data_IF_598505504444
#
_entry.id   IF_598505504444
#
_cell.length_a   1.000
_cell.length_b   1.000
_cell.length_c   1.000
_cell.angle_alpha   90.00
_cell.angle_beta   90.00
_cell.angle_gamma   90.00
#
_symmetry.space_group_name_H-M   'P 1'
#
loop_
_entity.id
_entity.type
_entity.pdbx_description
1 polymer ?
#
# COMPACT_ATOMS: atom_id res chain seq x y z
N UNK A 1 -5.88 -3.91 -10.86
CA UNK A 1 -4.09 -3.83 -10.12
C UNK A 1 -3.39 -5.53 -10.30
N UNK A 2 -1.97 -5.40 -9.94
CA UNK A 2 -1.24 -6.05 -10.31
C UNK A 2 -0.52 -6.17 -8.74
N UNK A 3 -0.54 -7.20 -7.58
CA UNK A 3 0.65 -7.32 -6.99
C UNK A 3 1.75 -7.89 -6.75
N UNK A 4 2.97 -7.50 -6.92
CA UNK A 4 3.96 -8.51 -7.09
C UNK A 4 5.19 -7.79 -5.91
N UNK A 5 6.57 -9.21 -5.88
CA UNK A 5 7.51 -8.49 -4.73
C UNK A 5 8.49 -8.64 -5.34
N UNK A 6 9.20 -7.42 -5.07
CA UNK A 6 10.29 -7.12 -5.63
C UNK A 6 11.33 -7.76 -4.51
N UNK A 7 12.64 -8.11 -4.97
CA UNK A 7 14.09 -7.97 -4.50
C UNK A 7 15.40 -7.47 -4.55
N UNK A 8 15.79 -6.54 -5.04
CA UNK A 8 17.14 -6.08 -4.92
C UNK A 8 17.77 -5.58 -4.39
N UNK A 9 19.09 -6.22 -4.58
CA UNK A 9 20.17 -6.15 -3.33
C UNK A 9 20.28 -4.39 -3.04
N UNK A 10 20.07 -3.78 -3.79
CA UNK A 10 20.14 -2.04 -3.82
C UNK A 10 18.83 -1.46 -4.12
N UNK A 11 18.40 -1.25 -2.80
CA UNK A 11 16.57 -0.25 -2.84
C UNK A 11 17.17 1.09 -3.62
N UNK A 12 17.99 1.53 -3.18
CA UNK A 12 18.60 3.39 -3.92
C UNK A 12 18.40 3.05 -5.27
N UNK A 13 18.77 1.76 -6.08
CA UNK A 13 18.50 1.75 -7.65
C UNK A 13 17.08 1.39 -8.29
N UNK A 14 16.26 1.14 -7.24
CA UNK A 14 14.86 0.84 -7.76
C UNK A 14 14.48 1.89 -8.38
N UNK A 15 14.24 1.76 -10.23
CA UNK A 15 13.23 2.48 -10.96
C UNK A 15 11.85 2.54 -10.37
N UNK A 16 11.09 3.29 -10.02
CA UNK A 16 9.95 3.53 -10.07
C UNK A 16 9.10 5.09 -9.65
N UNK A 17 7.71 5.53 -9.60
CA UNK A 17 7.46 6.94 -10.13
C UNK A 17 7.05 7.12 -8.58
N UNK A 18 7.29 6.15 -7.21
CA UNK A 18 7.41 6.25 -6.05
C UNK A 18 8.22 5.21 -5.15
N UNK A 19 8.60 5.37 -3.96
CA UNK A 19 9.03 4.30 -3.23
C UNK A 19 8.76 4.69 -1.68
N UNK A 20 7.79 4.38 -1.50
CA UNK A 20 7.49 4.16 0.45
C UNK A 20 8.53 3.55 1.02
N UNK A 21 8.65 4.84 2.06
CA UNK A 21 9.82 4.16 3.59
C UNK A 21 9.08 4.36 4.67
N UNK A 22 9.10 3.20 5.49
CA UNK A 22 8.18 3.82 7.19
C UNK A 22 9.96 4.89 7.91
N UNK A 23 9.09 5.43 8.71
CA UNK A 23 9.84 6.12 9.68
C UNK A 23 8.73 6.27 11.44
N UNK A 24 9.37 5.79 12.45
CA UNK A 24 8.86 6.06 13.01
C UNK A 24 9.23 7.80 14.07
N UNK A 25 8.05 8.14 14.99
CA UNK A 25 8.12 9.04 16.06
C UNK A 25 9.85 9.43 16.55
N UNK A 26 10.12 10.83 16.79
CA UNK A 26 11.56 10.65 17.13
C UNK A 26 12.76 10.05 16.81
N UNK A 27 12.39 10.37 15.11
CA UNK A 27 13.76 10.13 14.24
C UNK A 27 14.15 8.74 14.28
N UNK A 28 13.69 7.82 14.40
CA UNK A 28 13.56 6.23 14.60
C UNK A 28 13.34 5.92 13.17
N UNK A 29 14.35 5.42 12.27
CA UNK A 29 14.42 4.87 10.84
C UNK A 29 14.27 3.52 10.73
N UNK A 30 13.17 2.98 9.74
CA UNK A 30 13.02 1.56 9.17
C UNK A 30 14.25 1.28 8.72
N UNK A 31 14.98 -0.25 8.70
CA UNK A 31 16.03 -0.72 7.96
C UNK A 31 15.97 -0.39 6.77
N UNK A 32 14.70 -0.11 5.62
CA UNK A 32 14.95 0.64 4.31
C UNK A 32 15.12 2.09 4.57
N UNK A 33 14.37 2.89 5.28
CA UNK A 33 14.26 4.28 5.47
C UNK A 33 16.46 4.67 6.08
N UNK A 34 17.05 3.89 6.74
CA UNK A 34 18.47 4.19 6.88
C UNK A 34 19.24 3.53 5.60
N UNK A 35 18.92 2.90 4.89
CA UNK A 35 19.18 2.38 3.47
C UNK A 35 19.31 3.56 2.45
N UNK A 36 17.79 3.99 2.56
CA UNK A 36 17.90 5.69 1.61
C UNK A 36 18.46 6.58 1.57
N UNK A 37 18.33 6.69 3.96
CA UNK A 37 19.03 7.63 4.36
C UNK A 37 20.70 7.90 3.68
N UNK A 38 21.51 6.97 4.18
CA UNK A 38 23.01 6.64 3.77
C UNK A 38 23.38 6.98 2.26
N UNK A 39 22.47 6.59 1.45
CA UNK A 39 22.20 6.94 0.02
C UNK A 39 22.31 8.01 -0.59
N UNK A 40 21.59 8.95 0.23
CA UNK A 40 21.00 10.21 -0.33
C UNK A 40 21.95 11.40 0.69
N UNK A 41 23.06 10.92 1.15
CA UNK A 41 24.19 11.62 1.79
C UNK A 41 23.55 12.44 3.55
N UNK A 42 21.81 11.45 3.89
CA UNK A 42 21.61 12.07 5.18
C UNK A 42 20.42 12.69 4.87
N UNK A 43 19.41 12.94 3.64
CA UNK A 43 18.53 13.50 3.43
C UNK A 43 17.12 13.65 4.44
N UNK A 44 17.31 12.41 4.43
CA UNK A 44 15.86 11.85 5.25
C UNK A 44 16.27 11.88 6.68
N UNK A 45 17.34 12.33 7.29
CA UNK A 45 17.24 12.28 8.54
C UNK A 45 17.16 14.28 9.19
N UNK A 46 17.49 14.59 7.69
CA UNK A 46 17.92 16.33 7.73
C UNK A 46 15.92 16.94 7.96
N UNK A 47 15.86 16.12 7.29
CA UNK A 47 13.94 16.06 7.20
C UNK A 47 13.15 15.96 8.12
N UNK A 48 13.54 14.86 9.17
CA UNK A 48 12.64 14.47 9.85
C UNK A 48 13.56 15.34 11.56
N UNK A 49 13.95 16.16 11.32
CA UNK A 49 14.61 17.07 12.25
C UNK A 49 13.66 18.71 11.49
N UNK A 50 13.33 19.07 11.18
CA UNK A 50 12.36 20.22 10.89
C UNK A 50 11.58 20.37 10.15
N UNK A 51 10.68 19.29 9.52
CA UNK A 51 9.52 19.07 8.65
C UNK A 51 8.77 18.19 8.70
N UNK A 52 9.04 17.08 9.70
CA UNK A 52 7.95 15.64 9.14
C UNK A 52 8.72 15.57 10.84
N UNK A 53 7.45 15.31 11.58
CA UNK A 53 6.46 14.89 13.04
C UNK A 53 7.04 12.82 12.85
N UNK A 54 6.30 12.48 11.81
CA UNK A 54 5.87 11.08 11.44
C UNK A 54 5.30 10.45 11.88
N UNK A 55 4.22 11.64 12.57
CA UNK A 55 2.71 11.18 13.15
C UNK A 55 2.13 9.43 12.17
N UNK A 56 1.43 8.92 13.01
CA UNK A 56 0.84 7.69 12.15
C UNK A 56 -0.34 8.57 11.46
N UNK A 57 -0.05 8.09 10.25
CA UNK A 57 -1.03 8.36 8.78
C UNK A 57 -0.64 9.91 8.33
N UNK A 58 0.44 9.99 8.61
CA UNK A 58 0.61 11.10 8.19
C UNK A 58 2.10 10.72 6.34
N UNK A 59 2.14 11.52 5.93
CA UNK A 59 3.21 11.80 5.00
C UNK A 59 4.23 13.00 4.43
N UNK A 60 5.28 12.72 4.01
CA UNK A 60 5.94 13.38 3.27
C UNK A 60 6.61 13.27 1.91
N UNK A 61 6.68 13.93 0.73
CA UNK A 61 7.00 13.67 -0.26
C UNK A 61 8.61 14.40 -0.82
N UNK A 62 9.59 13.56 -0.90
CA UNK A 62 11.21 14.03 -1.23
C UNK A 62 10.40 14.01 -3.02
N UNK A 63 11.45 14.46 -3.65
CA UNK A 63 11.40 14.42 -5.12
C UNK A 63 13.08 14.78 -5.56
N UNK A 64 13.26 13.91 -6.33
CA UNK A 64 15.05 13.92 -6.84
C UNK A 64 16.29 14.16 -6.03
N UNK A 65 16.17 13.67 -5.08
CA UNK A 65 16.99 12.73 -3.68
C UNK A 65 18.58 12.40 -4.72
N UNK A 66 19.39 12.97 -4.39
CA UNK A 66 20.71 12.66 -4.68
C UNK A 66 20.71 11.19 -4.60
N UNK A 67 21.20 10.49 -5.49
CA UNK A 67 21.99 8.97 -5.30
C UNK A 67 20.47 8.17 -5.26
N UNK A 68 19.40 8.58 -5.54
CA UNK A 68 18.43 7.88 -5.64
C UNK A 68 17.28 7.62 -6.84
N UNK A 69 17.34 6.17 -7.58
CA UNK A 69 16.61 6.50 -8.59
C UNK A 69 15.03 6.36 -8.66
N UNK A 70 14.63 6.45 -7.58
CA UNK A 70 12.88 6.46 -7.46
C UNK A 70 13.04 7.78 -7.87
N UNK A 71 11.51 8.33 -8.80
CA UNK A 71 11.14 9.53 -8.58
C UNK A 71 10.73 10.38 -7.48
N UNK A 72 10.11 9.86 -6.67
CA UNK A 72 9.76 10.32 -5.38
C UNK A 72 10.22 9.24 -4.52
N UNK A 73 10.54 9.47 -3.51
CA UNK A 73 10.44 8.69 -2.19
C UNK A 73 9.11 9.49 -0.97
N UNK A 74 8.78 8.38 -0.65
CA UNK A 74 7.38 8.94 0.38
C UNK A 74 7.79 8.40 1.29
N UNK A 75 7.75 9.43 2.82
CA UNK A 75 7.99 9.08 3.74
C UNK A 75 6.96 8.76 4.26
N UNK A 76 6.67 7.65 5.20
CA UNK A 76 5.60 7.14 5.70
C UNK A 76 5.59 7.39 7.14
N UNK A 77 4.70 8.14 7.98
CA UNK A 77 4.85 8.11 9.46
C UNK A 77 4.35 7.09 10.15
N UNK A 78 4.79 5.99 10.84
CA UNK A 78 4.35 5.33 11.67
C UNK A 78 3.82 5.47 12.67
N UNK A 79 3.81 6.51 13.17
CA UNK A 79 3.80 7.04 14.85
C UNK A 79 4.70 6.76 15.95
N UNK A 80 4.44 6.03 17.03
CA UNK A 80 5.21 5.25 17.98
C UNK A 80 5.43 4.06 17.94
N UNK A 81 7.07 3.79 18.21
CA UNK A 81 7.76 2.48 17.55
C UNK A 81 6.85 1.15 18.65
N UNK A 82 6.64 1.30 19.76
CA UNK A 82 6.19 0.57 20.75
C UNK A 82 4.71 0.38 20.23
N UNK A 83 4.06 1.24 20.24
CA UNK A 83 2.98 0.94 19.67
C UNK A 83 2.50 0.62 18.22
N UNK A 84 3.15 -0.09 17.69
CA UNK A 84 3.60 -0.17 15.95
C UNK A 84 2.75 -1.57 16.08
N UNK A 85 1.11 -1.67 15.34
CA UNK A 85 1.08 -2.47 15.18
C UNK A 85 0.11 -3.17 13.99
N UNK A 86 -0.56 -3.86 13.70
CA UNK A 86 -1.26 -3.74 12.68
C UNK A 86 -2.10 -3.01 11.99
N UNK A 87 -2.74 -2.71 12.93
CA UNK A 87 -4.01 -1.35 12.62
C UNK A 87 -2.87 0.00 12.02
N UNK A 88 -2.00 -0.14 12.86
CA UNK A 88 -1.11 1.34 12.54
C UNK A 88 -0.24 1.08 11.11
N UNK A 89 0.11 -0.53 10.84
CA UNK A 89 0.52 -0.95 9.60
C UNK A 89 -0.21 -0.95 8.31
N UNK A 90 -1.72 -1.18 8.73
CA UNK A 90 -2.62 -1.07 7.72
C UNK A 90 -3.08 0.78 7.48
N UNK A 91 -3.01 1.64 8.25
CA UNK A 91 -3.09 2.84 7.82
C UNK A 91 -1.75 3.52 7.34
N UNK A 92 -0.89 2.81 7.10
CA UNK A 92 0.71 3.17 6.90
C UNK A 92 0.60 2.84 5.14
N UNK A 93 -0.04 1.87 4.65
CA UNK A 93 -0.14 1.41 3.46
C UNK A 93 -1.17 2.04 3.05
N UNK A 94 -2.32 2.25 3.66
CA UNK A 94 -3.87 3.06 3.10
C UNK A 94 -2.85 4.61 2.64
N UNK A 95 -2.36 5.22 3.64
CA UNK A 95 -1.76 6.52 3.51
C UNK A 95 -0.79 6.41 2.19
N UNK A 96 -0.07 5.67 1.84
CA UNK A 96 1.06 5.65 0.57
C UNK A 96 -0.01 5.14 -0.37
N UNK A 97 -1.03 4.14 -0.45
CA UNK A 97 -2.44 3.54 -1.37
C UNK A 97 -2.77 5.50 -1.90
N UNK A 98 -3.21 6.04 -0.88
CA UNK A 98 -3.81 6.84 -1.31
C UNK A 98 -3.61 8.18 -1.58
N UNK A 99 -1.85 8.54 -1.43
CA UNK A 99 -1.00 9.36 -1.98
C UNK A 99 -0.82 8.96 -3.39
N UNK A 100 -0.71 7.99 -3.85
CA UNK A 100 -0.46 7.17 -5.22
C UNK A 100 -1.62 7.14 -6.18
N UNK A 101 -2.81 7.38 -5.93
CA UNK A 101 -4.05 7.63 -6.47
C UNK A 101 -4.08 8.95 -6.72
N UNK A 102 -4.03 9.55 -5.46
CA UNK A 102 -4.01 11.31 -5.57
C UNK A 102 -2.80 11.44 -6.78
N UNK A 103 -1.65 11.26 -6.65
CA UNK A 103 -0.73 11.43 -7.55
C UNK A 103 -1.06 10.86 -9.06
N UNK A 104 -1.92 10.19 -8.97
CA UNK A 104 -2.40 9.57 -10.33
C UNK A 104 -0.81 8.84 -10.98
N UNK A 105 -0.05 8.25 -10.08
CA UNK A 105 0.57 7.26 -10.43
C UNK A 105 0.16 5.76 -10.69
N UNK A 106 1.04 5.42 -12.01
CA UNK A 106 0.99 4.10 -12.67
C UNK A 106 1.33 2.98 -12.08
N UNK A 107 2.36 3.10 -11.19
CA UNK A 107 3.48 2.35 -10.33
C UNK A 107 3.99 2.54 -8.88
N UNK A 108 3.96 2.01 -7.86
CA UNK A 108 4.54 2.58 -6.90
C UNK A 108 4.93 1.36 -5.87
N UNK A 109 6.29 1.59 -5.03
CA UNK A 109 7.01 0.09 -4.45
C UNK A 109 7.05 0.60 -3.26
N UNK A 110 6.37 -0.24 -1.95
CA UNK A 110 5.88 -0.40 -0.63
C UNK A 110 7.39 -0.98 0.34
N UNK A 111 8.19 -0.38 1.13
CA UNK A 111 8.93 -1.16 2.43
C UNK A 111 8.54 -1.51 3.41
N UNK A 112 6.99 -0.62 3.62
CA UNK A 112 6.42 -1.05 4.16
C UNK A 112 6.33 -2.67 5.17
N UNK A 113 5.78 -3.45 4.34
CA UNK A 113 5.57 -5.09 4.53
C UNK A 113 7.16 -5.35 5.80
N UNK A 114 8.29 -4.38 5.13
CA UNK A 114 9.24 -5.26 6.13
C UNK A 114 9.67 -4.80 7.55
N UNK A 115 8.80 -3.93 7.26
CA UNK A 115 8.71 -3.18 9.18
C UNK A 115 7.95 -4.34 10.36
N UNK A 116 9.18 -4.48 11.18
CA UNK A 116 7.86 -5.34 11.89
C UNK A 116 7.01 -4.85 12.92
N UNK A 117 6.01 -5.97 12.74
CA UNK A 117 4.79 -4.93 13.92
C UNK A 117 4.81 -6.05 15.09
N UNK A 118 4.34 -6.19 16.20
CA UNK A 118 4.14 -6.78 17.11
C UNK A 118 3.07 -7.76 16.91
N UNK A 119 3.29 -8.50 17.26
CA UNK A 119 2.07 -10.26 16.84
C UNK A 119 1.75 -10.39 15.56
N UNK A 120 2.37 -9.90 14.22
CA UNK A 120 1.92 -10.61 12.85
C UNK A 120 3.14 -10.98 12.20
N UNK A 121 2.84 -12.14 11.34
CA UNK A 121 3.66 -12.40 10.37
C UNK A 121 3.90 -11.64 9.12
N UNK A 122 5.07 -11.69 8.29
CA UNK A 122 5.15 -11.33 7.00
C UNK A 122 4.22 -11.12 6.41
N UNK A 123 3.29 -12.43 6.44
CA UNK A 123 2.72 -13.14 5.09
C UNK A 123 1.10 -12.20 5.64
N UNK A 124 0.86 -11.99 6.98
CA UNK A 124 -0.67 -11.24 7.09
C UNK A 124 0.20 -9.57 6.84
N UNK A 125 1.10 -9.48 6.88
CA UNK A 125 1.31 -7.68 6.63
C UNK A 125 1.30 -7.82 5.46
N UNK A 126 1.76 -8.07 4.72
CA UNK A 126 1.39 -8.32 3.25
C UNK A 126 0.24 -8.36 2.63
N UNK A 127 -0.22 -9.27 3.37
CA UNK A 127 -2.01 -9.51 2.83
C UNK A 127 -2.65 -8.18 3.05
N UNK A 128 -2.21 -7.76 4.71
CA UNK A 128 -3.01 -6.24 4.97
C UNK A 128 -2.69 -5.17 3.56
N UNK A 129 -1.63 -5.34 3.39
CA UNK A 129 -1.08 -4.35 2.49
C UNK A 129 -2.05 -4.06 0.91
N UNK A 130 -2.17 -5.22 0.64
CA UNK A 130 -3.33 -5.69 -0.57
C UNK A 130 -4.21 -5.18 -0.06
N UNK A 131 -5.32 -5.77 0.73
CA UNK A 131 -6.10 -5.05 1.45
C UNK A 131 -6.98 -3.49 1.51
N UNK A 132 -5.49 -3.01 2.00
CA UNK A 132 -5.27 -1.21 2.64
C UNK A 132 -5.71 -1.18 1.24
N UNK A 133 -4.64 -1.05 0.02
CA UNK A 133 -4.36 -0.73 -1.88
C UNK A 133 -5.92 -1.19 -2.19
N UNK A 134 -6.48 -2.42 -2.32
CA UNK A 134 -7.79 -2.30 -2.73
C UNK A 134 -8.81 -2.00 -2.04
N UNK A 135 -8.62 -1.39 -0.97
CA UNK A 135 -9.54 -0.35 0.06
C UNK A 135 -9.71 0.58 -0.73
N UNK A 136 -8.32 1.47 -0.60
CA UNK A 136 -8.23 2.50 -1.10
C UNK A 136 -8.53 3.40 -2.89
N UNK A 137 -8.36 2.07 -3.28
CA UNK A 137 -9.04 2.01 -4.89
C UNK A 137 -10.24 2.04 -4.82
N UNK A 138 -11.27 1.41 -4.23
CA UNK A 138 -13.03 1.27 -4.29
C UNK A 138 -13.33 2.53 -4.53
N UNK A 139 -14.44 2.75 -5.58
CA UNK A 139 -15.09 4.33 -5.85
C UNK A 139 -16.49 3.14 -5.97
N UNK A 140 -17.68 3.75 -5.72
CA UNK A 140 -18.68 3.71 -6.21
C UNK A 140 -18.79 4.35 -7.50
N UNK A 141 -19.05 3.81 -8.56
CA UNK A 141 -19.58 4.98 -9.46
C UNK A 141 -20.70 4.42 -10.37
N UNK A 142 -21.39 3.66 -10.25
CA UNK A 142 -22.07 2.38 -11.08
C UNK A 142 -23.35 2.70 -10.88
N UNK A 143 -23.87 4.07 -10.89
CA UNK A 143 -25.21 4.80 -10.67
C UNK A 143 -24.63 6.11 -11.78
N UNK A 144 -23.71 6.62 -11.45
CA UNK A 144 -23.01 7.99 -12.11
C UNK A 144 -23.39 8.11 -13.45
N UNK A 145 -24.37 9.36 -13.63
CA UNK A 145 -24.19 9.25 -14.97
C UNK A 145 -22.94 9.58 -15.71
N UNK A 146 -21.87 10.55 -15.05
CA UNK A 146 -20.86 10.36 -15.71
C UNK A 146 -19.71 9.64 -14.36
N UNK A 147 -19.07 9.09 -14.90
CA UNK A 147 -18.28 8.06 -14.31
C UNK A 147 -16.87 9.03 -13.98
N UNK A 148 -16.02 8.40 -12.76
CA UNK A 148 -14.71 9.06 -11.88
C UNK A 148 -14.16 9.07 -13.35
N UNK A 149 -13.02 9.27 -13.35
CA UNK A 149 -11.15 8.92 -14.10
C UNK A 149 -11.40 7.50 -13.93
N UNK A 150 -10.64 6.71 -14.08
CA UNK A 150 -10.10 5.48 -13.78
C UNK A 150 -8.78 5.43 -13.31
N UNK A 151 -8.93 5.03 -11.80
CA UNK A 151 -7.51 4.51 -10.94
C UNK A 151 -6.91 4.42 -12.11
N UNK A 152 -5.57 4.87 -11.92
CA UNK A 152 -4.25 4.82 -12.94
C UNK A 152 -2.84 3.40 -12.46
N UNK A 153 -3.33 4.01 -10.95
CA UNK A 153 -2.42 2.78 -10.27
C UNK A 153 -2.55 1.00 -10.55
N UNK A 154 -1.86 0.62 -11.67
CA UNK A 154 -1.98 -0.30 -12.10
C UNK A 154 -1.00 -1.77 -11.34
N UNK A 155 -0.28 -1.18 -10.69
CA UNK A 155 1.02 -1.77 -10.29
C UNK A 155 1.19 -1.63 -8.99
N UNK A 156 0.94 -2.95 -8.12
CA UNK A 156 1.79 -2.01 -6.80
C UNK A 156 2.51 -3.51 -5.95
N UNK A 157 4.05 -2.82 -6.03
CA UNK A 157 5.25 -3.81 -5.66
C UNK A 157 5.41 -3.78 -4.16
N UNK A 158 5.92 -4.67 -3.44
CA UNK A 158 6.43 -4.93 -2.04
C UNK A 158 8.24 -5.18 -2.36
N UNK A 159 8.58 -4.53 -1.72
CA UNK A 159 10.13 -4.71 -1.31
C UNK A 159 10.26 -5.62 -0.33
N UNK A 160 11.18 -6.42 -0.06
CA UNK A 160 11.18 -7.79 0.45
C UNK A 160 12.74 -8.05 0.11
N UNK A 161 13.59 -8.66 1.53
CA UNK A 161 14.56 -9.51 1.25
C UNK A 161 14.31 -10.45 0.78
N UNK A 162 15.46 -11.27 -0.18
CA UNK A 162 15.14 -12.34 -0.93
C UNK A 162 14.63 -13.28 -0.38
N UNK A 163 14.84 -13.99 0.28
CA UNK A 163 14.82 -14.90 1.45
C UNK A 163 13.29 -14.69 2.14
N UNK A 164 12.76 -13.25 2.03
CA UNK A 164 11.40 -13.51 2.39
C UNK A 164 10.16 -13.07 1.05
N UNK A 165 10.45 -13.15 0.04
CA UNK A 165 9.85 -13.05 -1.56
C UNK A 165 8.57 -14.03 -1.67
N UNK A 166 8.66 -15.29 -1.31
CA UNK A 166 7.68 -16.22 -1.24
C UNK A 166 6.91 -16.24 0.01
N UNK A 167 7.24 -15.71 1.05
CA UNK A 167 6.49 -15.48 2.33
C UNK A 167 5.70 -14.40 2.24
N UNK A 168 6.03 -13.10 1.37
CA UNK A 168 5.24 -11.94 0.91
C UNK A 168 4.44 -12.10 0.08
N UNK A 169 4.88 -12.60 -1.25
CA UNK A 169 4.05 -13.55 -2.53
C UNK A 169 2.45 -14.13 -1.49
N UNK A 170 2.60 -14.93 -1.15
CA UNK A 170 1.40 -15.95 -0.14
C UNK A 170 1.00 -14.86 0.49
N UNK A 171 1.34 -13.81 0.98
CA UNK A 171 0.37 -13.14 1.79
C UNK A 171 -0.40 -11.59 1.16
N UNK A 172 0.14 -11.25 -0.30
CA UNK A 172 -0.27 -10.61 -1.17
C UNK A 172 -1.42 -10.77 -2.19
N UNK A 173 -1.11 -12.57 -2.40
CA UNK A 173 -1.99 -13.36 -3.26
C UNK A 173 -3.10 -13.10 -2.37
N UNK A 174 -3.54 -13.55 -0.98
CA UNK A 174 -4.47 -13.82 0.06
C UNK A 174 -5.09 -12.54 0.19
N UNK A 175 -4.30 -11.51 0.12
CA UNK A 175 -4.87 -10.14 0.11
C UNK A 175 -5.43 -9.42 -0.34
N UNK A 176 -5.28 -9.88 -1.85
CA UNK A 176 -5.97 -9.44 -3.02
C UNK A 176 -7.29 -10.72 -3.28
N UNK A 177 -7.22 -11.51 -3.04
CA UNK A 177 -8.24 -12.46 -2.94
C UNK A 177 -9.46 -11.62 -1.52
N UNK A 178 -9.20 -11.62 -0.81
CA UNK A 178 -9.99 -10.96 0.55
C UNK A 178 -9.80 -9.45 0.01
N UNK A 179 -9.23 -8.76 -0.33
CA UNK A 179 -9.37 -7.15 -0.96
C UNK A 179 -10.81 -6.87 -2.09
N UNK A 180 -10.51 -7.79 -3.07
CA UNK A 180 -11.59 -8.50 -4.03
C UNK A 180 -13.02 -8.80 -3.81
N UNK A 181 -13.29 -9.14 -2.74
CA UNK A 181 -14.19 -9.81 -2.23
C UNK A 181 -15.23 -8.76 -1.30
N UNK A 182 -14.25 -8.26 -0.80
CA UNK A 182 -14.74 -6.77 0.53
C UNK A 182 -15.29 -5.58 -0.64
N UNK A 183 -14.30 -5.33 -1.50
CA UNK A 183 -14.74 -4.81 -2.51
C UNK A 183 -16.20 -4.96 -3.99
N UNK A 184 -16.35 -6.10 -3.97
CA UNK A 184 -17.38 -6.49 -4.24
C UNK A 184 -18.18 -6.75 -3.55
N UNK A 185 -18.31 -6.93 -1.93
CA UNK A 185 -19.18 -6.78 -0.85
C UNK A 185 -20.09 -5.48 -1.12
N UNK A 186 -19.23 -4.52 -1.09
CA UNK A 186 -19.07 -3.02 -0.84
C UNK A 186 -19.97 -2.77 -1.68
N UNK A 187 -19.91 -3.24 -3.35
CA UNK A 187 -20.60 -3.00 -4.46
C UNK A 187 -21.97 -2.83 -4.33
N UNK A 188 -22.29 -4.39 -3.96
CA UNK A 188 -23.49 -4.61 -4.00
C UNK A 188 -24.58 -3.92 -2.46
N UNK A 189 -23.89 -3.69 -1.78
CA UNK A 189 -24.51 -2.80 -0.47
C UNK A 189 -24.47 -1.62 -0.76
N UNK A 190 -23.83 -0.78 -1.89
CA UNK A 190 -23.92 0.03 -1.97
C UNK A 190 -24.47 0.56 -3.70
N UNK A 191 -25.00 -0.53 -4.17
CA UNK A 191 -25.82 -0.26 -4.97
C UNK A 191 -27.72 0.01 -4.34
N UNK A 192 -28.28 0.75 -5.39
CA UNK A 192 -29.61 1.06 -5.03
C UNK A 192 -30.61 -0.32 -4.84
N UNK A 193 -31.64 -0.05 -3.93
CA UNK A 193 -32.93 -1.32 -3.76
C UNK A 193 -33.30 -1.68 -4.93
N UNK A 194 -33.65 -1.03 -6.22
CA UNK A 194 -34.14 -1.17 -7.22
C UNK A 194 -33.50 -2.09 -8.47
N UNK A 195 -32.00 -1.73 -8.09
CA UNK A 195 -30.65 -2.39 -8.94
C UNK A 195 -30.55 -3.70 -7.96
N UNK A 196 -29.81 -3.83 -7.01
CA UNK A 196 -29.75 -4.46 -5.87
C UNK A 196 -30.78 -5.08 -5.03
N UNK A 197 -31.60 -6.08 -6.34
CA UNK A 197 -32.80 -7.11 -5.63
C UNK A 197 -32.23 -8.83 -4.95
N UNK A 198 -33.24 -9.15 -4.71
CA UNK A 198 -32.68 -10.67 -3.93
C UNK A 198 -32.37 -11.34 -5.11
N UNK A 199 -33.29 -11.10 -6.41
CA UNK A 199 -33.02 -12.03 -7.41
C UNK A 199 -31.41 -11.62 -7.98
N UNK A 200 -30.84 -10.71 -8.28
CA UNK A 200 -29.65 -9.93 -8.51
C UNK A 200 -28.71 -10.30 -7.40
N UNK A 201 -28.93 -10.85 -6.55
CA UNK A 201 -28.26 -11.10 -5.14
C UNK A 201 -27.82 -12.85 -5.52
N UNK A 202 -28.93 -13.39 -5.61
CA UNK A 202 -28.99 -14.94 -6.09
C UNK A 202 -27.89 -15.26 -7.51
N UNK A 203 -28.26 -14.03 -8.62
CA UNK A 203 -27.27 -14.31 -10.17
C UNK A 203 -26.06 -14.15 -9.26
N UNK A 204 -25.80 -12.82 -8.82
CA UNK A 204 -24.59 -12.72 -8.42
C UNK A 204 -23.73 -13.88 -7.54
N UNK A 205 -24.32 -13.92 -7.19
CA UNK A 205 -23.45 -15.31 -5.89
C UNK A 205 -23.62 -16.68 -7.22
N UNK A 206 -24.83 -17.11 -7.85
CA UNK A 206 -24.44 -17.76 -8.68
C UNK A 206 -23.31 -17.69 -9.94
N UNK A 207 -22.87 -16.46 -10.36
CA UNK A 207 -21.80 -15.96 -11.07
C UNK A 207 -20.25 -16.15 -9.96
N UNK A 208 -20.62 -15.91 -8.89
CA UNK A 208 -19.03 -15.91 -8.29
C UNK A 208 -18.86 -17.40 -7.96
N UNK A 209 -20.09 -18.16 -7.48
CA UNK A 209 -19.63 -19.72 -7.68
C UNK A 209 -19.10 -20.50 -8.87
N UNK A 210 -19.77 -19.99 -10.42
CA UNK A 210 -18.83 -20.21 -11.58
C UNK A 210 -17.55 -19.40 -11.66
N UNK A 211 -16.97 -18.64 -11.17
CA UNK A 211 -15.70 -18.38 -11.13
C UNK A 211 -14.85 -18.53 -10.85
N UNK A 212 -14.97 -18.98 -8.96
CA UNK A 212 -14.65 -19.61 -8.26
C UNK A 212 -15.00 -21.09 -7.92
N UNK A 213 -15.09 -22.42 -8.41
CA UNK A 213 -15.50 -23.46 -8.19
C UNK A 213 -15.28 -24.15 -7.05
#
# INVERSE_FOLDING_TARGET
>A
MEFSTQSSASLHQIKTSALAIGVFTNQVLTPAADIIDRASNGAIRKVLKSEFSAKSGSHLVLRNLEGIKAERIVLVGLGDQDKYQAAQHKTAESTFAHYCIQAKLSEAVSTLAGVDCNGTTLRQRSSGAAQAVLAASYRFDATLSTKAEAIKLSKYLQWVPRTLVSESKAGLDEGTAIGKGVNFTRLLADLPPNICTPTYLAEQAKQLGKTYP
#
